data_IF_634346423299
#
_entry.id   IF_634346423299
#
_cell.length_a   1.000
_cell.length_b   1.000
_cell.length_c   1.000
_cell.angle_alpha   90.00
_cell.angle_beta   90.00
_cell.angle_gamma   90.00
#
_symmetry.space_group_name_H-M   'P 1'
#
loop_
_entity.id
_entity.type
_entity.pdbx_description
1 polymer ?
#
# COMPACT_ATOMS: atom_id res chain seq x y z
N UNK A 1 -3.45 19.65 18.58
CA UNK A 1 -4.40 18.37 18.78
C UNK A 1 -4.38 17.83 17.32
N UNK A 2 -3.51 16.59 17.40
CA UNK A 2 -3.67 15.37 16.06
C UNK A 2 -5.42 15.23 16.19
N UNK A 3 -5.65 15.07 15.27
CA UNK A 3 -7.12 15.30 14.54
C UNK A 3 -6.71 13.87 14.24
N UNK A 4 -7.64 12.78 15.29
CA UNK A 4 -7.53 11.49 15.26
C UNK A 4 -8.38 11.26 13.49
N UNK A 5 -7.79 10.08 13.08
CA UNK A 5 -8.41 9.49 12.15
C UNK A 5 -9.62 8.45 12.37
N UNK A 6 -10.61 8.64 12.48
CA UNK A 6 -11.60 7.52 12.44
C UNK A 6 -11.59 6.74 11.30
N UNK A 7 -11.10 5.42 11.30
CA UNK A 7 -11.48 4.21 10.04
C UNK A 7 -12.76 3.37 10.62
N UNK A 8 -13.88 3.53 9.73
CA UNK A 8 -15.15 2.93 10.32
C UNK A 8 -14.40 1.08 9.67
N UNK A 9 -15.18 0.33 10.21
CA UNK A 9 -14.74 -1.04 10.14
C UNK A 9 -15.19 -1.45 8.85
N UNK A 10 -14.93 -2.15 7.59
CA UNK A 10 -15.37 -2.32 6.97
C UNK A 10 -15.63 -4.07 6.87
N UNK A 11 -17.02 -3.92 6.40
CA UNK A 11 -18.19 -5.14 6.78
C UNK A 11 -18.02 -5.93 5.50
N UNK A 12 -17.85 -6.90 5.19
CA UNK A 12 -17.71 -7.86 3.96
C UNK A 12 -17.24 -7.22 2.83
N UNK A 13 -17.24 -8.15 2.13
CA UNK A 13 -16.25 -7.54 0.62
C UNK A 13 -17.23 -6.80 -0.46
N UNK A 14 -18.22 -6.83 -0.22
CA UNK A 14 -19.08 -5.42 -1.20
C UNK A 14 -19.04 -4.51 -0.73
N UNK A 15 -18.39 -4.19 0.57
CA UNK A 15 -18.19 -2.55 1.35
C UNK A 15 -16.66 -2.36 0.86
N UNK A 16 -16.10 -2.51 0.49
CA UNK A 16 -14.72 -2.63 0.51
C UNK A 16 -14.61 -1.59 -0.62
N UNK A 17 -13.79 -0.37 -0.04
CA UNK A 17 -13.88 0.68 -1.03
C UNK A 17 -12.51 0.37 -2.35
N UNK A 18 -13.54 0.94 -3.56
CA UNK A 18 -12.79 0.64 -5.12
C UNK A 18 -11.37 1.52 -5.14
N UNK A 19 -11.03 2.51 -4.37
CA UNK A 19 -10.00 2.92 -4.46
C UNK A 19 -8.36 2.23 -4.10
N UNK A 20 -7.53 2.31 -4.84
CA UNK A 20 -6.16 1.67 -3.99
C UNK A 20 -5.25 2.84 -4.40
N UNK A 21 -4.71 2.40 -2.86
CA UNK A 21 -3.87 3.17 -2.90
C UNK A 21 -2.51 2.51 -3.33
N UNK A 22 -1.98 1.22 -3.69
CA UNK A 22 -1.14 0.08 -3.78
C UNK A 22 -1.69 -0.35 -5.66
N UNK A 23 -1.18 0.57 -6.70
CA UNK A 23 -1.38 0.72 -8.45
C UNK A 23 -1.13 -0.76 -8.59
N UNK A 24 -1.60 -1.45 -10.09
CA UNK A 24 -0.45 -2.20 -10.72
C UNK A 24 0.90 -1.25 -11.42
N UNK A 25 1.95 -2.02 -11.24
CA UNK A 25 3.22 -1.70 -11.64
C UNK A 25 4.05 -1.85 -11.03
N UNK A 26 4.26 -3.08 -10.70
CA UNK A 26 5.64 -3.34 -9.67
C UNK A 26 5.64 -4.71 -10.34
N UNK A 27 7.62 -5.44 -9.54
CA UNK A 27 7.82 -6.27 -10.33
C UNK A 27 8.17 -7.63 -9.28
N UNK A 28 6.84 -7.96 -8.71
CA UNK A 28 6.38 -8.46 -7.71
C UNK A 28 6.47 -9.96 -8.68
N UNK A 29 6.92 -11.04 -8.00
CA UNK A 29 6.40 -12.45 -8.73
C UNK A 29 4.96 -12.70 -8.98
N UNK A 30 4.43 -13.73 -9.65
CA UNK A 30 2.74 -13.86 -9.91
C UNK A 30 2.55 -14.73 -8.68
N UNK A 31 1.28 -14.05 -8.13
CA UNK A 31 0.66 -14.84 -7.27
C UNK A 31 1.58 -14.11 -6.00
N UNK A 32 2.64 -12.81 -5.98
CA UNK A 32 2.93 -12.86 -4.83
C UNK A 32 2.62 -11.96 -3.53
N UNK A 33 1.86 -13.07 -2.43
CA UNK A 33 1.32 -12.53 -1.26
C UNK A 33 1.54 -11.40 -0.70
N UNK A 34 3.08 -10.90 -0.61
CA UNK A 34 3.22 -9.80 0.06
C UNK A 34 2.63 -8.62 -0.40
N UNK A 35 2.69 -8.83 -2.41
CA UNK A 35 2.03 -7.41 -3.04
C UNK A 35 0.68 -7.59 -2.31
N UNK A 36 -0.09 -8.62 -2.23
CA UNK A 36 -1.67 -8.96 -2.18
C UNK A 36 -1.67 -7.81 -0.68
N UNK A 37 -0.97 -8.55 0.12
CA UNK A 37 -1.08 -7.64 1.47
C UNK A 37 -0.91 -6.20 1.48
N UNK A 38 0.17 -5.68 0.85
CA UNK A 38 0.74 -4.31 0.54
C UNK A 38 -0.80 -3.42 -0.31
N UNK A 39 -1.49 -4.13 -0.93
CA UNK A 39 -3.03 -3.61 -1.68
C UNK A 39 -4.10 -3.56 -0.87
N UNK A 40 -3.98 -4.77 0.20
CA UNK A 40 -5.14 -4.63 1.39
C UNK A 40 -4.71 -3.86 2.74
N UNK A 41 -3.34 -3.55 3.02
CA UNK A 41 -2.76 -2.83 4.11
C UNK A 41 -3.18 -1.35 4.12
N UNK A 42 -2.90 -0.80 2.54
CA UNK A 42 -2.48 0.27 2.59
C UNK A 42 -4.24 1.12 2.21
N UNK A 43 -5.27 -0.05 1.52
CA UNK A 43 -6.48 0.22 1.96
C UNK A 43 -7.80 0.41 2.62
N UNK A 44 -6.80 -0.60 3.73
CA UNK A 44 -7.44 -0.35 4.97
C UNK A 44 -7.27 0.90 6.08
N UNK A 45 -5.99 1.08 5.70
CA UNK A 45 -5.31 2.97 6.60
C UNK A 45 -5.55 3.83 5.49
N UNK A 46 -6.21 3.90 4.11
CA UNK A 46 -6.73 5.24 4.18
C UNK A 46 -5.91 6.35 2.77
N UNK A 47 -6.59 7.50 2.19
CA UNK A 47 -5.90 7.93 1.51
C UNK A 47 -4.44 8.88 2.44
N UNK A 48 -5.38 9.44 3.72
CA UNK A 48 -3.90 10.12 4.99
C UNK A 48 -3.15 9.00 5.22
N UNK A 49 -2.00 8.01 4.54
CA UNK A 49 -1.15 7.54 5.10
C UNK A 49 -0.22 7.65 4.43
N UNK A 50 0.45 8.12 5.11
CA UNK A 50 2.73 7.48 4.55
C UNK A 50 3.00 6.07 4.74
N UNK A 51 3.70 6.11 3.95
CA UNK A 51 4.23 4.67 3.98
C UNK A 51 5.79 4.35 3.94
N UNK A 52 6.37 3.56 4.96
CA UNK A 52 7.57 3.83 5.01
C UNK A 52 8.21 2.13 5.20
N UNK A 53 9.00 1.79 3.77
CA UNK A 53 9.85 0.58 3.71
C UNK A 53 11.24 0.54 4.15
N UNK A 54 11.18 -0.63 4.90
CA UNK A 54 12.73 -0.97 5.02
C UNK A 54 13.10 -1.78 3.73
N UNK A 55 14.73 -1.84 3.86
CA UNK A 55 14.89 -2.66 2.96
C UNK A 55 14.47 -4.17 2.50
N UNK A 56 14.11 -4.79 1.54
CA UNK A 56 13.24 -6.14 1.34
C UNK A 56 12.80 -5.75 0.18
N UNK A 57 11.87 -7.11 -0.12
CA UNK A 57 11.39 -7.62 -1.30
C UNK A 57 10.18 -6.83 -2.01
N UNK A 58 9.91 -6.25 -1.31
CA UNK A 58 8.41 -5.06 -1.20
C UNK A 58 9.28 -3.56 -1.20
N UNK A 59 10.40 -3.56 -0.95
CA UNK A 59 11.07 -2.42 -2.11
C UNK A 59 11.48 -2.20 -3.13
N UNK A 60 12.40 -3.60 -3.10
CA UNK A 60 12.99 -3.72 -4.55
C UNK A 60 12.10 -4.18 -5.26
N UNK A 61 10.96 -5.08 -5.36
CA UNK A 61 10.20 -4.84 -6.38
C UNK A 61 9.48 -3.95 -6.76
N UNK A 62 8.84 -2.73 -5.96
CA UNK A 62 8.26 -2.24 -6.31
C UNK A 62 8.62 -0.88 -6.75
N UNK A 63 10.15 -0.15 -6.43
CA UNK A 63 10.51 0.36 -6.67
C UNK A 63 11.51 0.79 -7.96
N UNK A 64 11.89 -0.59 -8.11
CA UNK A 64 13.14 -0.83 -8.82
C UNK A 64 12.96 -0.04 -10.49
N UNK A 65 14.29 0.77 -10.41
CA UNK A 65 14.65 1.75 -11.54
C UNK A 65 12.96 2.84 -11.83
N UNK A 66 13.09 3.24 -10.84
CA UNK A 66 12.86 4.61 -10.31
C UNK A 66 11.09 4.63 -10.51
N UNK A 67 9.96 3.64 -10.72
CA UNK A 67 9.20 3.21 -10.71
C UNK A 67 8.92 3.05 -9.54
N UNK A 68 7.28 3.07 -9.17
CA UNK A 68 6.71 3.48 -7.94
C UNK A 68 4.92 2.73 -8.02
N UNK A 69 4.37 1.64 -7.27
CA UNK A 69 3.06 1.42 -7.12
C UNK A 69 2.16 2.19 -6.32
N UNK A 70 2.64 2.71 -5.53
CA UNK A 70 2.57 3.77 -4.38
C UNK A 70 1.89 5.10 -4.87
N UNK A 71 0.67 5.01 -4.57
CA UNK A 71 -0.22 6.58 -5.03
C UNK A 71 0.10 7.19 -3.72
N UNK A 72 -0.07 6.56 -2.65
CA UNK A 72 0.46 7.50 -1.53
C UNK A 72 1.57 8.04 -1.53
N UNK A 73 2.18 9.14 -0.65
CA UNK A 73 3.56 9.61 -0.04
C UNK A 73 4.28 8.15 0.32
N UNK A 74 5.30 8.00 -0.29
CA UNK A 74 6.32 6.58 0.54
C UNK A 74 7.82 6.84 0.48
N UNK A 75 8.28 6.73 1.53
CA UNK A 75 9.34 6.97 1.40
C UNK A 75 10.48 4.92 1.87
N UNK A 76 11.80 5.27 1.30
CA UNK A 76 12.40 4.48 2.17
C UNK A 76 13.62 4.37 3.26
N UNK A 77 13.29 3.80 3.82
CA UNK A 77 14.58 3.55 4.82
C UNK A 77 15.17 2.63 4.87
N UNK A 78 16.71 2.46 5.79
CA UNK A 78 17.64 1.44 5.44
C UNK A 78 17.19 0.80 6.41
#
# INVERSE_FOLDING_TARGET
>A
MTSVQDLPQIQGVKNIPLAEGYTSGHRTCQGCESALVMRLMIKAAGQRTIVVGSTGCMYVANTTYYSTPWVVPWMHTQ
#
